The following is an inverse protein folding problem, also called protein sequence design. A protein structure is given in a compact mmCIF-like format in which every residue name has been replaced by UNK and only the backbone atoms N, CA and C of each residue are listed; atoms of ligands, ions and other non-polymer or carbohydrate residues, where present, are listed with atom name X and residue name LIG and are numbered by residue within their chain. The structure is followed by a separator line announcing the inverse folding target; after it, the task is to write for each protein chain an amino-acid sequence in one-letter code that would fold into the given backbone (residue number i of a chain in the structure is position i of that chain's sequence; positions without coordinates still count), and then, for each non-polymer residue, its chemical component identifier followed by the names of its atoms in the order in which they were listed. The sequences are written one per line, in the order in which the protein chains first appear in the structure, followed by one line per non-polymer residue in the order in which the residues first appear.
data_IF_338769251777
#
_entry.id   IF_338769251777
#
_cell.length_a   1.000
_cell.length_b   1.000
_cell.length_c   1.000
_cell.angle_alpha   90.00
_cell.angle_beta   90.00
_cell.angle_gamma   90.00
#
_symmetry.space_group_name_H-M   'P 1'
#
loop_
_entity.id
_entity.type
_entity.pdbx_description
1 polymer ?
#
# COMPACT_ATOMS: atom_id res chain seq x y z
N UNK A 1 -22.47 16.36 -11.82
CA UNK A 1 -22.11 15.70 -10.91
C UNK A 1 -19.77 15.66 -11.41
N UNK A 2 -19.24 15.49 -10.06
CA UNK A 2 -17.65 15.69 -10.21
C UNK A 2 -17.23 14.47 -11.38
N UNK A 3 -16.91 14.74 -12.50
CA UNK A 3 -15.88 13.49 -13.12
C UNK A 3 -14.55 13.62 -12.44
N UNK A 4 -13.65 14.58 -11.54
CA UNK A 4 -12.62 14.41 -10.78
C UNK A 4 -13.35 15.25 -9.76
N UNK A 5 -13.13 14.39 -8.20
CA UNK A 5 -13.85 15.56 -6.37
C UNK A 5 -12.67 16.16 -6.38
N UNK A 6 -13.61 17.06 -6.12
CA UNK A 6 -13.01 18.23 -5.35
C UNK A 6 -12.01 18.02 -4.47
N UNK A 7 -10.68 18.73 -3.95
CA UNK A 7 -9.97 18.74 -2.96
C UNK A 7 -10.44 19.01 -1.91
N UNK A 8 -11.32 19.53 -1.90
CA UNK A 8 -12.03 20.16 -0.39
C UNK A 8 -13.91 19.78 -0.48
N UNK A 9 -14.06 18.39 0.61
CA UNK A 9 -14.98 17.92 0.26
C UNK A 9 -16.22 18.81 0.35
N UNK A 10 -16.98 19.14 -0.44
CA UNK A 10 -18.34 20.02 -0.45
C UNK A 10 -19.54 19.45 0.14
N UNK A 11 -19.90 20.44 1.02
CA UNK A 11 -21.29 20.34 2.29
C UNK A 11 -22.73 20.00 1.47
N UNK A 12 -23.77 20.03 2.17
CA UNK A 12 -25.36 19.86 1.56
C UNK A 12 -25.70 18.50 0.53
N UNK A 13 -24.68 17.75 0.11
CA UNK A 13 -24.76 16.57 -0.66
C UNK A 13 -25.48 15.48 -0.02
N UNK A 14 -26.31 14.76 -0.94
CA UNK A 14 -27.12 13.27 -0.45
C UNK A 14 -25.98 12.17 -0.08
N UNK A 15 -27.13 11.41 0.72
CA UNK A 15 -25.83 9.88 0.70
C UNK A 15 -25.36 9.71 -0.27
N UNK A 16 -26.23 9.30 -1.61
CA UNK A 16 -26.03 8.91 -2.22
C UNK A 16 -23.94 9.57 -3.02
N UNK A 17 -24.70 10.70 -2.98
CA UNK A 17 -23.49 11.82 -3.46
C UNK A 17 -21.89 11.40 -2.69
N UNK A 18 -22.68 11.46 -1.63
CA UNK A 18 -21.39 10.93 -0.32
C UNK A 18 -20.38 10.16 -0.84
N UNK A 19 -21.55 8.84 -0.75
CA UNK A 19 -21.22 7.52 -0.73
C UNK A 19 -20.07 7.66 -2.00
N UNK A 20 -20.86 7.73 -3.52
CA UNK A 20 -20.14 8.37 -4.56
C UNK A 20 -18.52 9.05 -4.39
N UNK A 21 -18.37 10.04 -3.69
CA UNK A 21 -17.18 10.99 -3.40
C UNK A 21 -16.59 10.20 -2.74
N UNK A 22 -17.11 9.15 -1.65
CA UNK A 22 -15.81 8.89 -0.80
C UNK A 22 -14.97 7.31 -1.60
N UNK A 23 -15.64 6.72 -2.81
CA UNK A 23 -15.14 6.12 -3.26
C UNK A 23 -14.13 6.53 -4.21
N UNK A 24 -14.61 7.58 -5.05
CA UNK A 24 -13.86 8.46 -5.51
C UNK A 24 -12.49 9.54 -4.55
N UNK A 25 -12.58 9.21 -3.82
CA UNK A 25 -11.34 9.82 -2.90
C UNK A 25 -10.68 8.65 -2.59
N UNK A 26 -11.20 7.20 -2.30
CA UNK A 26 -10.13 6.00 -2.56
C UNK A 26 -9.49 6.02 -3.38
N UNK A 27 -9.99 5.94 -4.82
CA UNK A 27 -9.43 6.10 -6.22
C UNK A 27 -8.71 7.03 -6.53
N UNK A 28 -8.45 8.00 -5.80
CA UNK A 28 -7.29 9.40 -6.26
C UNK A 28 -6.03 8.63 -4.78
N UNK A 29 -6.43 7.93 -3.41
CA UNK A 29 -5.78 7.64 -2.83
C UNK A 29 -5.92 9.10 -1.51
N UNK A 30 -7.11 9.78 -1.75
CA UNK A 30 -6.96 10.61 -0.76
C UNK A 30 -8.23 10.12 0.85
N UNK A 31 -7.32 9.16 1.23
CA UNK A 31 -8.11 8.49 2.40
C UNK A 31 -8.80 9.25 3.65
N UNK A 32 -8.57 10.49 3.58
CA UNK A 32 -9.19 11.55 5.12
C UNK A 32 -9.98 12.25 4.23
N UNK A 33 -10.30 12.47 2.44
CA UNK A 33 -11.36 13.22 2.39
C UNK A 33 -12.20 11.95 2.11
N UNK A 34 -11.45 10.25 1.46
CA UNK A 34 -12.48 9.29 1.80
C UNK A 34 -13.61 9.19 3.14
N UNK A 35 -12.96 9.06 4.34
CA UNK A 35 -13.29 9.06 5.66
C UNK A 35 -14.00 10.58 5.88
N UNK A 36 -14.09 11.21 5.62
CA UNK A 36 -14.83 12.24 5.73
C UNK A 36 -15.90 12.05 5.06
N UNK A 37 -16.50 11.84 3.87
CA UNK A 37 -17.23 11.41 2.88
C UNK A 37 -18.45 10.32 3.44
N UNK A 38 -17.53 9.34 4.05
CA UNK A 38 -17.79 8.03 4.51
C UNK A 38 -18.63 8.54 6.07
N UNK A 39 -18.46 9.85 6.65
CA UNK A 39 -18.99 9.95 7.53
C UNK A 39 -20.18 10.58 7.18
N UNK A 40 -20.28 11.47 6.73
CA UNK A 40 -21.45 11.78 5.75
C UNK A 40 -22.66 10.84 5.30
N UNK A 41 -22.60 9.35 4.97
CA UNK A 41 -22.97 8.67 5.05
C UNK A 41 -23.44 8.38 6.81
N UNK A 42 -24.56 7.97 6.68
CA UNK A 42 -25.42 6.97 8.15
C UNK A 42 -24.32 5.64 8.16
N UNK A 43 -23.73 5.55 9.24
CA UNK A 43 -23.13 4.35 10.17
C UNK A 43 -24.13 3.47 9.08
N UNK A 44 -22.51 2.24 8.80
CA UNK A 44 -22.86 1.28 8.53
C UNK A 44 -24.00 0.03 9.73
N UNK A 45 -25.04 0.01 9.57
CA UNK A 45 -25.97 -0.79 11.00
C UNK A 45 -24.74 -1.72 11.07
N UNK A 46 -24.04 -1.53 12.50
CA UNK A 46 -23.40 -2.48 12.90
C UNK A 46 -24.44 -4.22 13.86
N UNK A 47 -26.01 -3.85 13.21
CA UNK A 47 -26.85 -4.47 13.85
C UNK A 47 -26.92 -5.43 12.39
N UNK A 48 -26.76 -5.25 11.51
CA UNK A 48 -26.84 -5.83 10.13
C UNK A 48 -26.14 -7.21 10.00
N UNK A 49 -27.23 -8.08 9.80
CA UNK A 49 -26.17 -9.59 9.97
C UNK A 49 -25.10 -10.08 8.64
N UNK A 50 -25.10 -8.81 7.71
CA UNK A 50 -24.26 -9.26 6.55
C UNK A 50 -23.15 -8.54 7.24
N UNK A 51 -22.80 -7.72 8.36
CA UNK A 51 -21.44 -7.29 8.62
C UNK A 51 -20.26 -8.16 9.58
N UNK A 52 -21.61 -9.27 10.20
CA UNK A 52 -20.68 -10.18 11.13
C UNK A 52 -20.63 -11.46 10.19
N UNK A 53 -20.65 -11.52 8.58
CA UNK A 53 -20.39 -12.51 8.04
C UNK A 53 -18.88 -11.92 6.88
N UNK A 54 -18.91 -10.68 7.35
CA UNK A 54 -17.69 -9.94 6.45
C UNK A 54 -16.19 -10.40 7.34
N UNK A 55 -14.99 -10.90 6.51
CA UNK A 55 -13.81 -11.19 7.61
C UNK A 55 -13.27 -9.80 8.07
N UNK A 56 -13.00 -10.85 9.40
CA UNK A 56 -12.32 -9.41 10.58
C UNK A 56 -11.09 -7.92 9.48
N UNK A 57 -10.49 -8.42 8.79
CA UNK A 57 -10.05 -7.47 7.47
C UNK A 57 -10.55 -6.68 6.93
N UNK A 58 -11.88 -7.17 6.41
CA UNK A 58 -12.90 -5.89 5.97
C UNK A 58 -13.38 -5.39 6.50
N UNK A 59 -14.08 -5.89 8.10
CA UNK A 59 -14.13 -4.91 9.20
C UNK A 59 -13.07 -3.54 9.31
N UNK A 60 -12.16 -4.10 9.68
CA UNK A 60 -10.91 -3.20 9.95
C UNK A 60 -10.59 -2.79 8.77
N UNK A 61 -11.04 -3.14 7.57
CA UNK A 61 -10.91 -1.84 6.65
C UNK A 61 -11.96 -1.11 6.23
N UNK A 62 -13.29 -1.49 6.43
CA UNK A 62 -14.35 -0.54 6.94
C UNK A 62 -14.12 0.53 8.05
N UNK A 63 -13.68 0.90 8.79
CA UNK A 63 -13.43 1.29 10.22
C UNK A 63 -12.09 2.19 9.56
N UNK A 64 -11.78 2.53 8.55
CA UNK A 64 -10.23 3.09 8.00
C UNK A 64 -9.42 4.00 9.20
N UNK A 65 -10.37 4.53 9.73
CA UNK A 65 -9.71 5.70 10.24
C UNK A 65 -9.34 5.55 11.98
N UNK A 66 -9.69 4.30 12.62
CA UNK A 66 -9.23 3.54 13.35
C UNK A 66 -8.50 2.64 13.28
N UNK A 67 -8.38 2.01 12.15
CA UNK A 67 -7.35 1.15 11.94
C UNK A 67 -5.55 1.87 11.59
N UNK A 68 -6.28 2.91 11.13
CA UNK A 68 -4.98 3.99 10.82
C UNK A 68 -4.66 4.83 12.49
N UNK A 69 -5.29 4.96 13.20
CA UNK A 69 -4.87 5.49 14.48
C UNK A 69 -4.55 4.45 14.81
N UNK A 70 -4.61 3.28 15.26
CA UNK A 70 -3.56 2.11 15.84
C UNK A 70 -2.92 1.73 15.24
N UNK A 71 -2.60 1.61 13.98
CA UNK A 71 -1.52 1.62 13.12
C UNK A 71 -0.11 2.58 13.83
N UNK A 72 -0.43 3.90 14.12
CA UNK A 72 0.08 4.97 14.17
C UNK A 72 0.34 4.94 15.83
N UNK A 73 -0.71 4.68 16.95
CA UNK A 73 0.03 4.34 18.07
C UNK A 73 0.07 3.18 18.12
N UNK A 74 0.78 2.28 17.28
CA UNK A 74 1.71 1.16 17.38
C UNK A 74 3.01 1.29 17.59
N UNK A 75 3.05 1.72 16.27
CA UNK A 75 4.84 2.76 16.01
C UNK A 75 5.38 3.44 17.16
N UNK A 76 4.31 4.51 18.06
CA UNK A 76 4.81 4.87 18.76
C UNK A 76 4.98 3.82 20.07
N UNK A 77 4.32 3.35 20.38
CA UNK A 77 4.36 2.37 21.37
C UNK A 77 5.57 1.61 21.16
N UNK A 78 6.11 1.23 20.00
CA UNK A 78 7.06 0.53 19.38
C UNK A 78 8.66 1.04 20.18
N UNK A 79 8.28 2.69 19.66
CA UNK A 79 9.51 3.39 19.91
C UNK A 79 9.39 3.79 21.38
N UNK A 80 8.44 4.19 22.60
CA UNK A 80 8.40 3.95 23.68
C UNK A 80 8.97 2.81 24.44
N UNK A 81 8.81 1.68 23.51
CA UNK A 81 8.99 0.43 24.80
C UNK A 81 10.22 0.15 23.95
N UNK A 82 11.46 0.91 23.12
CA UNK A 82 12.63 0.31 23.16
C UNK A 82 13.54 -0.06 24.44
N UNK A 83 13.14 0.39 25.22
CA UNK A 83 13.93 0.16 26.83
C UNK A 83 13.91 -1.16 27.72
N UNK A 84 12.11 -1.60 27.70
CA UNK A 84 12.01 -2.20 28.71
C UNK A 84 9.89 -2.42 27.78
N UNK A 85 9.75 -3.81 27.83
CA UNK A 85 8.97 -4.49 27.11
C UNK A 85 7.86 -5.51 28.01
N UNK A 86 8.13 -5.62 28.74
CA UNK A 86 7.46 -6.46 29.69
C UNK A 86 5.84 -6.28 29.86
N UNK A 87 5.47 -4.59 29.94
CA UNK A 87 4.12 -3.68 29.65
C UNK A 87 3.45 -3.57 27.89
N UNK A 88 4.47 -4.06 27.18
CA UNK A 88 3.72 -3.99 25.93
C UNK A 88 2.50 -4.72 25.16
N UNK A 89 2.42 -5.98 26.19
CA UNK A 89 0.55 -5.97 25.46
C UNK A 89 -0.07 -5.09 26.19
N UNK A 90 0.36 -4.96 27.71
CA UNK A 90 -0.66 -3.70 28.29
C UNK A 90 -0.92 -2.24 27.36
N UNK A 91 0.00 -1.84 26.98
CA UNK A 91 0.07 -0.75 25.60
C UNK A 91 -0.64 -1.19 24.53
N UNK A 92 -0.67 -1.92 24.63
CA UNK A 92 -1.39 -2.53 22.75
C UNK A 92 -3.01 -2.34 23.36
N UNK A 93 -2.97 -3.15 24.20
CA UNK A 93 -4.29 -3.13 24.51
C UNK A 93 -5.10 -1.71 25.37
N UNK A 94 -4.01 -1.09 25.67
CA UNK A 94 -4.88 0.43 26.26
C UNK A 94 -5.08 1.15 24.67
N UNK A 95 -4.53 0.99 23.79
CA UNK A 95 -4.11 1.90 22.54
C UNK A 95 -5.52 1.08 21.57
N UNK A 96 -5.94 0.07 21.65
CA UNK A 96 -7.09 -1.02 21.40
C UNK A 96 -8.29 -0.77 21.94
N UNK A 97 -8.59 0.10 22.99
CA UNK A 97 -9.55 0.41 24.13
C UNK A 97 -10.61 1.07 23.70
N UNK A 98 -10.69 1.88 22.47
CA UNK A 98 -11.40 3.03 21.33
C UNK A 98 -12.24 1.99 20.35
N UNK A 99 -11.45 0.70 19.99
CA UNK A 99 -12.07 -0.25 19.27
C UNK A 99 -13.05 -1.16 19.87
N UNK A 100 -13.20 -1.22 21.32
CA UNK A 100 -14.11 -2.55 22.27
C UNK A 100 -15.47 -1.72 21.85
N UNK A 101 -16.58 -3.60 21.60
CA UNK A 101 -17.40 -3.31 20.46
C UNK A 101 -18.00 -2.53 19.45
N UNK A 102 -16.83 -2.10 18.74
CA UNK A 102 -16.23 -2.36 17.51
C UNK A 102 -16.13 -3.32 16.76
N UNK A 103 -14.93 -4.45 17.46
CA UNK A 103 -14.73 -5.22 16.85
C UNK A 103 -14.71 -6.35 18.07
N UNK A 104 -15.04 -7.66 17.87
CA UNK A 104 -14.96 -8.95 18.56
C UNK A 104 -13.83 -9.32 19.72
N UNK A 105 -14.26 -9.16 20.31
CA UNK A 105 -12.93 -9.12 21.62
C UNK A 105 -11.93 -10.46 21.28
N UNK A 106 -12.38 -11.52 20.69
CA UNK A 106 -11.46 -12.36 20.08
C UNK A 106 -10.78 -11.86 19.03
N UNK A 107 -11.00 -11.33 18.04
CA UNK A 107 -10.16 -10.39 17.05
C UNK A 107 -8.97 -9.70 17.51
N UNK A 108 -9.57 -8.70 18.88
CA UNK A 108 -8.89 -7.74 19.41
C UNK A 108 -7.77 -8.74 20.21
N UNK A 109 -7.43 -9.92 20.68
CA UNK A 109 -6.84 -10.29 21.39
C UNK A 109 -5.94 -11.18 20.78
N UNK A 110 -6.30 -11.39 19.54
CA UNK A 110 -5.13 -11.66 18.46
C UNK A 110 -4.66 -11.05 17.43
N UNK A 111 -5.02 -9.87 17.46
CA UNK A 111 -3.93 -8.42 16.72
C UNK A 111 -3.01 -8.09 18.21
N UNK A 112 -3.27 -8.16 19.10
CA UNK A 112 -2.23 -7.88 20.41
C UNK A 112 -1.65 -8.99 20.35
N UNK A 113 -1.60 -10.01 20.04
CA UNK A 113 -0.90 -11.33 20.24
C UNK A 113 0.04 -11.42 18.81
N UNK A 114 -0.70 -11.05 17.76
CA UNK A 114 0.18 -11.20 16.64
C UNK A 114 1.25 -10.14 16.64
N UNK A 115 1.17 -8.64 17.25
CA UNK A 115 1.60 -7.64 17.44
C UNK A 115 3.17 -7.76 17.73
N UNK A 116 2.57 -8.41 19.58
CA UNK A 116 3.39 -8.81 20.55
C UNK A 116 4.74 -9.66 19.57
N UNK A 117 4.05 -10.62 19.12
CA UNK A 117 5.11 -11.91 18.37
C UNK A 117 6.04 -11.16 17.62
N UNK A 118 5.61 -10.63 16.82
CA UNK A 118 6.23 -10.09 15.43
C UNK A 118 7.08 -9.13 16.05
N UNK A 119 6.56 -8.01 16.95
CA UNK A 119 7.94 -7.18 17.85
C UNK A 119 8.68 -7.87 18.50
N UNK A 120 8.23 -8.80 18.75
CA UNK A 120 9.70 -9.82 20.00
C UNK A 120 10.45 -10.25 19.00
N UNK A 121 10.17 -10.91 17.87
CA UNK A 121 10.26 -11.52 16.79
C UNK A 121 11.59 -10.39 16.00
N UNK A 122 11.34 -9.30 15.86
CA UNK A 122 12.04 -8.27 15.09
C UNK A 122 13.74 -7.54 15.91
N UNK A 123 13.28 -7.99 17.45
CA UNK A 123 14.43 -7.32 18.37
C UNK A 123 15.24 -8.35 18.95
N UNK A 124 14.46 -9.87 18.62
CA UNK A 124 15.60 -11.27 19.19
C UNK A 124 16.85 -11.54 17.86
N UNK A 125 15.74 -11.10 16.86
CA UNK A 125 16.64 -11.32 15.61
C UNK A 125 17.81 -10.45 15.61
N UNK A 126 19.72 -11.17 15.59
CA UNK A 126 20.31 -10.87 15.43
C UNK A 126 20.50 -9.97 13.36
N UNK A 127 21.20 -9.08 13.28
CA UNK A 127 20.68 -8.20 11.22
C UNK A 127 21.54 -9.43 11.16
N UNK A 128 21.45 -9.14 9.47
CA UNK A 128 21.61 -10.13 8.55
C UNK A 128 23.35 -9.67 8.34
N UNK A 129 24.02 -10.85 7.97
CA UNK A 129 25.67 -10.59 7.76
C UNK A 129 25.59 -9.81 6.88
N UNK A 130 26.40 -8.59 6.64
CA UNK A 130 26.91 -7.72 5.52
C UNK A 130 27.83 -7.74 4.44
N UNK A 131 27.41 -9.52 4.09
CA UNK A 131 27.81 -9.99 3.11
C UNK A 131 27.08 -11.13 2.37
N UNK A 132 26.92 -11.86 1.66
CA UNK A 132 26.04 -12.72 1.31
C UNK A 132 26.98 -14.02 1.39
N UNK A 133 26.69 -14.64 2.53
CA UNK A 133 27.13 -15.94 2.65
C UNK A 133 27.36 -17.48 1.20
N UNK A 134 28.29 -18.13 1.60
CA UNK A 134 28.58 -18.87 0.85
C UNK A 134 27.93 -19.84 1.30
N UNK A 135 27.56 -21.03 0.51
CA UNK A 135 26.95 -22.55 0.89
C UNK A 135 25.85 -22.79 1.13
N UNK A 136 25.03 -21.89 1.01
CA UNK A 136 23.52 -21.59 1.97
C UNK A 136 22.83 -22.44 0.69
N UNK A 137 21.83 -23.34 1.25
CA UNK A 137 20.72 -23.56 0.25
C UNK A 137 19.58 -22.62 -0.31
N UNK A 138 19.26 -22.55 -1.35
CA UNK A 138 18.32 -21.94 -2.34
C UNK A 138 17.41 -21.01 -1.58
N UNK A 139 16.43 -22.44 -0.07
CA UNK A 139 15.79 -21.56 0.86
C UNK A 139 16.17 -20.48 1.87
N UNK A 140 17.14 -20.68 2.09
CA UNK A 140 18.28 -19.92 2.74
C UNK A 140 18.37 -18.63 2.36
N UNK A 141 19.03 -18.47 0.94
CA UNK A 141 19.36 -17.77 0.21
C UNK A 141 17.92 -16.44 0.05
N UNK A 142 16.84 -17.23 -0.20
CA UNK A 142 15.62 -16.69 -0.14
C UNK A 142 15.35 -16.22 0.86
N UNK A 143 15.16 -16.63 1.49
CA UNK A 143 14.82 -15.93 3.25
C UNK A 143 15.95 -14.86 3.23
N UNK A 144 17.50 -14.92 3.69
CA UNK A 144 18.07 -14.26 3.76
C UNK A 144 17.85 -12.89 2.15
N UNK A 145 17.75 -13.03 1.17
CA UNK A 145 17.18 -11.98 0.84
C UNK A 145 16.27 -11.10 1.25
N UNK A 146 14.80 -11.55 1.80
CA UNK A 146 13.75 -10.70 2.44
C UNK A 146 14.31 -10.30 3.59
N UNK A 147 15.14 -10.62 4.28
CA UNK A 147 15.98 -9.82 5.84
C UNK A 147 16.52 -8.97 5.15
N UNK A 148 17.45 -8.85 4.28
CA UNK A 148 17.97 -7.84 3.62
C UNK A 148 17.22 -6.87 3.18
N UNK A 149 16.07 -6.68 2.44
CA UNK A 149 15.32 -5.92 2.07
C UNK A 149 14.34 -5.46 2.64
N UNK A 150 13.98 -6.23 4.45
CA UNK A 150 14.08 -5.53 5.47
C UNK A 150 14.46 -4.84 6.01
N UNK A 151 15.58 -4.65 5.43
CA UNK A 151 16.98 -3.81 6.42
C UNK A 151 17.47 -3.20 5.58
N UNK A 152 16.56 -2.76 4.17
CA UNK A 152 17.02 -1.61 3.20
C UNK A 152 18.55 -2.35 2.56
N UNK A 153 19.11 -3.15 2.59
CA UNK A 153 20.48 -3.48 1.81
C UNK A 153 19.90 -4.06 0.51
N UNK A 154 19.15 -3.86 -0.52
CA UNK A 154 18.39 -3.99 -1.51
C UNK A 154 19.76 -4.81 -2.44
N UNK A 155 20.62 -4.22 -2.84
CA UNK A 155 21.70 -4.52 -3.06
C UNK A 155 21.90 -6.08 -3.02
N UNK A 156 22.19 -6.63 -1.89
CA UNK A 156 22.14 -7.38 -1.21
C UNK A 156 21.30 -8.63 -1.38
N UNK A 157 20.44 -7.98 -0.94
CA UNK A 157 18.54 -8.74 -1.50
C UNK A 157 18.63 -9.08 -2.73
N UNK A 158 19.10 -8.47 -3.77
CA UNK A 158 18.80 -8.58 -5.17
C UNK A 158 20.48 -9.70 -5.44
N UNK A 159 21.40 -9.98 -4.99
CA UNK A 159 22.47 -10.86 -4.45
C UNK A 159 21.80 -11.90 -4.47
N UNK A 160 21.39 -11.94 -3.35
CA UNK A 160 20.33 -13.52 -2.43
C UNK A 160 19.63 -14.22 -3.25
N UNK A 161 18.91 -13.35 -3.58
CA UNK A 161 17.91 -13.64 -4.08
C UNK A 161 18.34 -14.05 -5.86
N UNK A 162 19.02 -13.82 -6.50
CA UNK A 162 19.49 -14.25 -7.94
C UNK A 162 20.08 -15.38 -7.40
N UNK A 163 20.76 -16.07 -6.20
CA UNK A 163 21.49 -17.19 -6.41
C UNK A 163 20.35 -17.97 -5.61
N UNK A 164 19.42 -17.97 -5.00
CA UNK A 164 17.67 -18.82 -4.64
C UNK A 164 17.72 -19.13 -6.32
N UNK A 165 17.65 -18.03 -7.20
CA UNK A 165 17.14 -18.53 -8.59
C UNK A 165 17.89 -19.34 -9.28
N UNK A 166 19.41 -19.15 -9.22
CA UNK A 166 20.10 -19.87 -10.11
C UNK A 166 19.68 -21.32 -9.07
N UNK A 167 19.87 -21.55 -8.38
CA UNK A 167 19.97 -22.82 -7.76
C UNK A 167 18.49 -23.63 -7.68
N UNK A 168 17.63 -23.47 -8.00
CA UNK A 168 15.73 -23.78 -8.11
C UNK A 168 15.67 -22.68 -8.92
N UNK A 169 16.21 -23.05 -10.19
CA UNK A 169 15.12 -21.93 -11.25
C UNK A 169 14.04 -22.57 -11.79
N UNK A 170 13.69 -24.13 -11.80
CA UNK A 170 12.70 -24.64 -12.02
C UNK A 170 11.93 -25.40 -11.06
N UNK A 171 12.59 -24.92 -9.42
CA UNK A 171 11.37 -24.97 -8.56
C UNK A 171 10.67 -24.03 -7.95
N UNK A 172 10.37 -24.43 -6.61
CA UNK A 172 9.45 -23.66 -6.15
C UNK A 172 9.69 -22.47 -5.14
N UNK A 173 11.11 -22.45 -4.82
CA UNK A 173 11.93 -21.39 -3.96
C UNK A 173 12.38 -20.45 -5.01
N UNK A 174 13.23 -21.16 -6.03
CA UNK A 174 13.69 -19.99 -7.56
C UNK A 174 12.27 -19.47 -7.74
N UNK A 175 11.32 -19.77 -8.14
CA UNK A 175 10.26 -19.18 -8.53
C UNK A 175 9.52 -18.03 -7.74
N UNK A 176 9.61 -18.41 -6.51
CA UNK A 176 8.93 -17.47 -5.67
C UNK A 176 10.18 -16.49 -5.36
N UNK A 177 11.38 -16.39 -5.27
CA UNK A 177 12.56 -15.80 -5.49
C UNK A 177 12.56 -14.88 -6.96
N UNK A 178 12.35 -15.28 -7.95
CA UNK A 178 12.04 -14.71 -8.81
C UNK A 178 10.86 -13.42 -8.70
N UNK A 179 10.11 -13.84 -8.18
CA UNK A 179 8.68 -12.53 -8.24
C UNK A 179 8.95 -12.02 -7.23
N UNK A 180 9.48 -12.30 -6.49
CA UNK A 180 9.88 -11.14 -5.32
C UNK A 180 11.15 -10.37 -5.45
N UNK A 181 12.00 -10.92 -6.49
CA UNK A 181 13.02 -9.79 -6.86
C UNK A 181 12.78 -8.88 -8.19
N UNK A 182 11.43 -9.11 -8.87
CA UNK A 182 10.41 -8.72 -9.65
C UNK A 182 9.55 -7.66 -9.41
N UNK A 183 9.16 -7.68 -7.68
CA UNK A 183 7.96 -7.01 -7.61
C UNK A 183 8.19 -5.73 -6.35
N UNK A 184 9.31 -6.19 -5.18
CA UNK A 184 10.27 -5.70 -4.46
C UNK A 184 11.24 -4.96 -4.55
N UNK A 185 11.64 -5.35 -5.18
CA UNK A 185 12.98 -5.01 -5.46
C UNK A 185 13.29 -3.81 -6.74
N UNK A 186 13.93 -2.95 -6.56
CA UNK A 186 14.00 -2.16 -8.41
C UNK A 186 14.81 -3.15 -9.57
N UNK A 187 14.08 -2.77 -10.45
CA UNK A 187 14.49 -3.67 -11.97
C UNK A 187 15.87 -3.45 -12.05
N UNK A 188 16.74 -2.75 -11.85
CA UNK A 188 17.94 -2.05 -11.89
C UNK A 188 18.53 -1.92 -10.63
N UNK A 189 19.98 -2.12 -10.60
CA UNK A 189 20.80 -1.74 -9.45
C UNK A 189 20.72 -0.37 -8.65
N UNK A 190 20.63 0.13 -7.96
CA UNK A 190 20.10 1.31 -7.26
C UNK A 190 21.15 1.84 -6.07
N UNK A 191 21.65 2.66 -5.79
CA UNK A 191 22.46 3.31 -4.77
C UNK A 191 21.86 3.17 -3.63
N UNK A 192 22.34 2.48 -2.52
CA UNK A 192 21.88 3.08 -1.10
C UNK A 192 21.13 4.22 -0.84
N UNK A 193 21.84 5.42 -1.37
CA UNK A 193 21.64 6.45 -1.06
C UNK A 193 19.72 6.76 -1.66
N UNK A 194 20.27 6.48 -3.09
CA UNK A 194 18.89 6.72 -3.89
C UNK A 194 17.86 6.57 -2.89
N UNK A 195 17.68 5.04 -2.64
CA UNK A 195 16.67 4.23 -1.83
C UNK A 195 16.11 4.86 -0.52
N UNK A 196 17.45 5.45 0.45
CA UNK A 196 17.15 6.13 1.48
C UNK A 196 16.48 7.41 0.87
N UNK A 197 16.87 7.96 0.03
CA UNK A 197 16.14 9.74 -0.52
C UNK A 197 14.58 9.14 -1.09
N UNK A 198 14.14 7.90 -1.57
CA UNK A 198 13.25 7.62 -1.79
C UNK A 198 12.29 7.38 -0.58
N UNK A 199 12.64 6.78 0.16
CA UNK A 199 11.78 6.27 1.47
C UNK A 199 12.00 7.98 2.28
N UNK A 200 12.24 8.35 1.98
CA UNK A 200 12.31 9.98 2.80
C UNK A 200 11.37 11.30 1.77
N UNK A 201 10.98 10.88 0.69
CA UNK A 201 10.71 11.72 -0.15
C UNK A 201 8.84 10.78 0.00
N UNK A 202 8.96 9.58 0.60
CA UNK A 202 8.08 8.72 0.48
C UNK A 202 7.53 9.00 2.27
N UNK A 203 8.23 9.32 2.96
CA UNK A 203 7.53 9.50 4.56
C UNK A 203 7.15 10.97 4.90
N UNK A 204 7.81 12.11 3.68
CA UNK A 204 7.12 13.66 3.54
C UNK A 204 5.99 13.19 3.04
N UNK A 205 5.41 12.48 2.03
CA UNK A 205 4.47 12.49 1.45
C UNK A 205 3.37 11.75 1.90
N UNK A 206 3.67 10.61 2.97
CA UNK A 206 2.11 9.71 3.85
C UNK A 206 2.44 10.15 4.87
N UNK A 207 3.49 10.77 5.44
CA UNK A 207 3.29 11.02 6.85
C UNK A 207 2.99 12.37 7.46
N UNK A 208 4.04 13.38 6.77
CA UNK A 208 4.04 14.66 6.70
C UNK A 208 3.37 15.68 5.72
N UNK A 209 2.26 14.64 4.24
CA UNK A 209 1.54 15.32 4.10
C UNK A 209 2.10 16.63 3.11
N UNK A 210 3.85 16.90 2.87
CA UNK A 210 4.40 17.75 2.63
C UNK A 210 4.82 17.30 1.16
N UNK A 211 3.52 17.52 0.44
CA UNK A 211 4.03 16.59 -1.17
C UNK A 211 4.84 18.26 -1.68
N UNK A 212 4.97 18.85 -1.27
CA UNK A 212 6.21 20.10 -2.22
C UNK A 212 7.45 19.31 -1.72
N UNK A 213 7.64 18.99 -0.36
CA UNK A 213 9.59 18.45 -0.29
C UNK A 213 9.30 17.04 -1.03
N UNK A 214 8.25 16.56 -1.34
CA UNK A 214 8.23 15.09 -1.52
C UNK A 214 8.21 15.09 -2.69
N UNK A 215 7.59 15.89 -3.80
CA UNK A 215 7.73 16.10 -5.21
C UNK A 215 9.33 16.17 -5.06
N UNK A 216 9.44 17.69 -4.83
CA UNK A 216 11.47 17.93 -5.17
C UNK A 216 11.91 16.41 -5.36
N UNK A 217 12.27 15.86 -3.64
CA UNK A 217 12.88 14.77 -3.22
C UNK A 217 12.73 13.59 -5.05
N UNK A 218 11.77 13.41 -5.31
CA UNK A 218 11.39 12.64 -6.50
C UNK A 218 11.80 12.88 -7.57
N UNK A 219 11.75 13.98 -7.76
CA UNK A 219 12.10 14.79 -9.24
C UNK A 219 13.82 14.55 -9.33
N UNK A 220 14.29 15.03 -7.98
CA UNK A 220 15.92 15.03 -7.90
C UNK A 220 16.40 13.20 -8.13
N UNK A 221 15.53 12.32 -7.77
CA UNK A 221 15.82 10.85 -8.10
C UNK A 221 15.69 10.42 -9.43
N UNK A 222 14.44 11.18 -9.73
CA UNK A 222 14.12 10.87 -11.38
C UNK A 222 15.48 11.27 -12.44
N UNK A 223 16.12 12.68 -12.16
CA UNK A 223 17.06 13.23 -12.61
C UNK A 223 18.18 12.42 -12.78
N UNK A 224 18.61 12.26 -11.82
CA UNK A 224 20.17 11.29 -11.29
C UNK A 224 19.58 9.98 -11.60
N UNK A 225 18.73 8.82 -11.63
CA UNK A 225 18.24 7.98 -11.39
C UNK A 225 17.23 7.28 -12.18
N UNK A 226 17.80 7.90 -13.58
CA UNK A 226 16.20 7.39 -14.34
C UNK A 226 15.74 5.87 -14.70
N UNK A 227 16.81 5.09 -14.47
CA UNK A 227 15.94 3.56 -14.11
C UNK A 227 15.39 3.07 -13.24
N UNK A 228 15.13 4.03 -12.08
CA UNK A 228 15.26 3.87 -10.41
C UNK A 228 13.78 3.80 -10.86
N UNK A 229 12.17 3.42 -10.93
CA UNK A 229 10.97 3.27 -10.99
C UNK A 229 10.21 3.55 -9.81
N UNK A 230 10.18 3.58 -8.52
CA UNK A 230 9.63 3.59 -7.66
C UNK A 230 9.17 5.39 -7.49
N UNK A 231 10.56 6.12 -7.80
CA UNK A 231 10.34 7.73 -7.60
C UNK A 231 8.98 8.60 -8.66
N UNK A 232 9.00 7.47 -9.85
CA UNK A 232 8.29 7.77 -10.51
C UNK A 232 6.72 7.56 -10.15
N UNK A 233 6.24 6.16 -10.02
CA UNK A 233 5.31 6.02 -8.79
C UNK A 233 4.54 6.75 -7.87
N UNK A 234 6.08 6.67 -6.89
CA UNK A 234 5.26 7.90 -6.03
C UNK A 234 5.10 9.44 -6.54
N UNK A 235 5.81 9.99 -7.34
CA UNK A 235 5.54 11.57 -7.73
C UNK A 235 4.04 11.37 -8.62
N UNK A 236 4.00 9.99 -9.79
CA UNK A 236 2.38 10.58 -10.34
C UNK A 236 1.52 9.94 -9.20
N UNK A 237 1.61 9.40 -7.83
CA UNK A 237 0.70 9.39 -6.78
C UNK A 237 0.24 10.15 -6.30
N UNK A 238 1.35 11.57 -5.98
CA UNK A 238 1.17 12.81 -5.18
C UNK A 238 0.13 13.93 -6.38
N UNK A 239 0.33 13.39 -8.23
CA UNK A 239 -0.24 14.19 -8.91
C UNK A 239 -2.00 13.45 -8.80
N UNK A 240 -1.80 12.29 -8.70
CA UNK A 240 -3.15 12.30 -8.37
C UNK A 240 -4.50 12.43 -7.37
N UNK A 241 -3.67 12.64 -6.58
CA UNK A 241 -4.00 12.68 -5.22
C UNK A 241 -4.60 14.28 -5.22
N UNK A 242 -4.01 15.05 -6.41
CA UNK A 242 -4.60 16.57 -7.00
C UNK A 242 -5.39 16.27 -7.20
N UNK A 243 -5.75 15.59 -8.59
CA UNK A 243 -6.56 15.69 -9.85
C UNK A 243 -5.77 15.31 -10.71
N UNK A 244 -4.63 15.97 -11.09
CA UNK A 244 -3.29 16.13 -11.91
C UNK A 244 -3.51 14.81 -13.15
N UNK A 245 -4.39 14.23 -13.63
CA UNK A 245 -4.47 13.17 -14.35
C UNK A 245 -3.77 12.91 -15.11
N UNK A 246 -3.11 13.96 -16.08
CA UNK A 246 -2.15 13.52 -17.11
C UNK A 246 -0.70 13.38 -16.66
N UNK A 247 -0.37 14.27 -15.62
CA UNK A 247 1.67 13.96 -15.54
C UNK A 247 0.98 12.28 -14.27
N UNK A 248 -0.08 12.72 -13.75
CA UNK A 248 -0.24 11.11 -13.09
C UNK A 248 -0.08 9.88 -13.99
N UNK A 249 -0.65 9.98 -14.76
CA UNK A 249 -0.35 8.62 -16.25
C UNK A 249 1.02 8.98 -16.79
N UNK A 250 1.67 9.99 -17.33
CA UNK A 250 2.83 9.51 -17.86
C UNK A 250 3.78 9.17 -16.95
N UNK A 251 3.95 9.56 -15.57
CA UNK A 251 5.13 8.51 -14.60
C UNK A 251 4.55 7.42 -14.17
N UNK A 252 3.20 6.85 -14.26
CA UNK A 252 3.21 5.34 -13.98
C UNK A 252 3.31 4.78 -15.07
N UNK A 253 3.20 5.21 -16.40
CA UNK A 253 3.43 4.85 -17.68
C UNK A 253 4.96 4.89 -17.79
N UNK A 254 5.76 6.00 -16.94
CA UNK A 254 7.20 5.65 -17.13
C UNK A 254 7.61 4.32 -15.71
N UNK A 255 6.94 4.71 -15.17
CA UNK A 255 7.28 3.70 -13.71
C UNK A 255 6.95 1.90 -14.74
N UNK A 256 6.03 1.64 -15.19
CA UNK A 256 5.88 0.59 -15.93
C UNK A 256 6.86 -0.33 -17.03
N UNK A 257 6.98 1.22 -17.76
CA UNK A 257 8.18 1.09 -19.01
C UNK A 257 9.45 0.36 -18.16
N UNK A 258 10.05 0.91 -17.26
CA UNK A 258 10.91 0.60 -16.27
C UNK A 258 11.22 -0.87 -15.93
N UNK A 259 10.00 -1.09 -14.99
CA UNK A 259 9.78 -2.33 -14.70
C UNK A 259 7.91 -2.74 -14.62
N UNK A 260 8.36 -3.47 -15.76
CA UNK A 260 6.84 -4.20 -16.05
C UNK A 260 6.25 -4.89 -15.01
N UNK A 261 6.60 -5.22 -14.15
CA UNK A 261 6.27 -6.09 -12.88
C UNK A 261 6.19 -5.27 -11.63
N UNK A 262 6.15 -3.63 -11.79
CA UNK A 262 5.70 -3.12 -10.84
C UNK A 262 3.88 -2.69 -10.53
N UNK A 263 3.65 -3.91 -9.64
CA UNK A 263 2.12 -3.66 -9.02
C UNK A 263 1.63 -2.14 -8.79
N UNK A 264 2.27 -1.69 -8.57
CA UNK A 264 1.37 -0.89 -7.49
C UNK A 264 1.40 0.51 -8.95
N UNK A 265 2.57 0.55 -9.89
CA UNK A 265 2.02 2.13 -10.92
C UNK A 265 1.28 1.13 -11.99
N UNK A 266 0.71 -0.18 -12.15
CA UNK A 266 -0.44 -0.65 -12.91
C UNK A 266 -1.73 -0.55 -12.34
N UNK A 267 -1.76 -0.41 -10.92
CA UNK A 267 -3.09 0.19 -10.14
C UNK A 267 -2.90 1.91 -10.07
N UNK A 268 -1.79 2.02 -10.44
CA UNK A 268 -1.88 3.59 -10.48
C UNK A 268 -2.61 4.33 -11.75
N UNK A 269 -1.97 3.45 -13.03
CA UNK A 269 -2.86 3.45 -14.12
C UNK A 269 -4.17 3.30 -14.17
N UNK A 270 -4.68 1.98 -13.17
CA UNK A 270 -5.98 1.80 -13.63
C UNK A 270 -6.85 2.93 -12.91
N UNK A 271 -6.35 3.35 -11.70
CA UNK A 271 -7.00 4.34 -10.80
C UNK A 271 -7.67 5.90 -11.82
N UNK A 272 -6.15 6.12 -12.36
CA UNK A 272 -6.29 7.72 -13.44
C UNK A 272 -7.03 7.18 -14.78
N UNK A 273 -7.62 5.91 -15.11
CA UNK A 273 -8.61 5.42 -16.24
C UNK A 273 -9.91 5.51 -15.84
N UNK A 274 -9.75 5.11 -14.34
CA UNK A 274 -10.99 5.28 -14.07
C UNK A 274 -11.91 5.98 -13.91
N UNK A 275 -11.26 7.26 -13.09
CA UNK A 275 -11.11 8.66 -13.31
C UNK A 275 -11.48 9.68 -14.70
N UNK A 276 -10.79 9.00 -15.71
CA UNK A 276 -11.69 9.46 -17.06
C UNK A 276 -12.53 8.76 -17.80
N UNK A 277 -13.04 7.46 -16.82
CA UNK A 277 -14.60 6.65 -17.50
C UNK A 277 -13.99 6.11 -18.64
N UNK A 278 -12.35 5.83 -18.64
CA UNK A 278 -11.83 4.58 -19.41
C UNK A 278 -11.56 3.40 -18.68
N UNK A 279 -12.84 2.31 -18.15
CA UNK A 279 -13.08 1.67 -16.81
C UNK A 279 -12.69 0.04 -18.05
N UNK A 280 -12.37 -0.24 -19.45
CA UNK A 280 -12.30 -1.30 -19.56
C UNK A 280 -10.78 -1.28 -19.59
N UNK A 281 -9.79 -0.10 -19.81
CA UNK A 281 -8.42 0.41 -19.64
C UNK A 281 -8.23 -0.32 -18.27
N UNK A 282 -8.88 0.19 -17.32
CA UNK A 282 -8.78 0.42 -16.16
C UNK A 282 -8.76 -0.80 -15.58
N UNK A 283 -9.45 -1.83 -15.74
CA UNK A 283 -9.68 -3.38 -15.97
C UNK A 283 -8.73 -4.23 -16.37
N UNK A 284 -7.87 -3.86 -17.16
CA UNK A 284 -7.19 -4.12 -18.52
C UNK A 284 -5.16 -3.89 -17.48
N UNK A 285 -5.53 -2.49 -16.60
CA UNK A 285 -4.70 -2.27 -15.72
C UNK A 285 -4.62 -3.14 -14.82
N UNK A 286 -5.70 -3.66 -13.84
CA UNK A 286 -5.70 -4.14 -12.38
C UNK A 286 -5.03 -5.84 -12.92
N UNK A 287 -5.55 -6.00 -13.71
CA UNK A 287 -5.17 -7.91 -14.36
C UNK A 287 -3.77 -7.77 -14.54
N UNK A 288 -2.95 -6.65 -15.14
CA UNK A 288 -1.67 -6.79 -15.21
C UNK A 288 -1.08 -6.76 -13.59
N UNK A 289 -1.79 -6.13 -13.11
CA UNK A 289 -1.81 -5.39 -12.11
C UNK A 289 -1.22 -6.91 -10.85
N UNK A 290 -2.57 -7.55 -10.96
CA UNK A 290 -2.96 -9.04 -10.46
C UNK A 290 -1.93 -10.15 -10.53
N UNK A 291 -2.04 -10.01 -12.30
CA UNK A 291 -0.37 -11.26 -12.55
C UNK A 291 1.01 -11.01 -12.25
N UNK A 292 0.96 -9.63 -11.46
CA UNK A 292 2.59 -9.29 -11.25
C UNK A 292 2.86 -9.85 -9.78
N UNK A 293 1.39 -8.97 -8.66
CA UNK A 293 1.23 -9.69 -6.92
C UNK A 293 -0.29 -10.34 -7.19
N UNK A 294 -0.35 -10.95 -6.28
CA UNK A 294 -1.80 -11.58 -6.40
C UNK A 294 -2.23 -11.08 -5.04
N UNK A 295 -1.65 -9.97 -4.49
CA UNK A 295 -2.32 -9.26 -3.55
C UNK A 295 -4.05 -9.36 -3.49
N UNK A 296 -5.10 -9.67 -2.70
CA UNK A 296 -6.31 -9.94 -2.84
C UNK A 296 -6.85 -8.31 -3.29
N UNK A 297 -6.31 -7.70 -2.65
CA UNK A 297 -6.48 -6.07 -2.65
C UNK A 297 -6.51 -5.18 -4.17
N UNK A 298 -5.61 -5.92 -4.64
CA UNK A 298 -5.52 -5.86 -5.98
C UNK A 298 -6.45 -6.41 -7.48
N UNK A 299 -7.67 -7.45 -6.88
CA UNK A 299 -8.43 -7.60 -7.44
C UNK A 299 -9.46 -7.36 -7.01
N UNK A 300 -10.01 -6.64 -5.96
CA UNK A 300 -11.02 -5.95 -5.41
C UNK A 300 -11.38 -4.58 -6.07
N UNK A 301 -10.49 -3.87 -6.71
CA UNK A 301 -10.69 -2.75 -7.09
C UNK A 301 -11.25 -2.92 -8.48
N UNK A 302 -11.95 -4.22 -9.47
CA UNK A 302 -12.71 -4.16 -10.59
C UNK A 302 -13.83 -4.08 -9.66
N UNK A 303 -14.40 -4.04 -8.68
CA UNK A 303 -15.39 -4.08 -8.38
C UNK A 303 -15.86 -2.74 -7.87
N UNK A 304 -14.79 -1.65 -7.33
CA UNK A 304 -15.03 -0.33 -7.65
C UNK A 304 -15.27 0.54 -8.70
N UNK A 305 -14.30 -0.04 -9.85
CA UNK A 305 -14.52 0.16 -11.46
C UNK A 305 -16.19 0.29 -11.62
N UNK A 306 -16.71 -1.24 -11.10
CA UNK A 306 -17.56 -1.26 -11.64
C UNK A 306 -18.86 -0.84 -11.17
N UNK A 307 -19.01 -0.09 -9.88
CA UNK A 307 -19.73 0.99 -9.24
C UNK A 307 -19.62 1.92 -9.91
N UNK A 308 -18.37 2.48 -9.96
CA UNK A 308 -18.28 4.08 -10.92
C UNK A 308 -18.78 3.95 -12.30
N UNK A 309 -18.64 2.83 -13.01
CA UNK A 309 -19.40 2.76 -14.60
C UNK A 309 -20.89 2.48 -14.43
N UNK A 310 -21.54 1.84 -13.22
CA UNK A 310 -23.09 1.85 -13.13
C UNK A 310 -23.33 2.99 -12.83
N UNK A 311 -22.76 3.96 -11.63
CA UNK A 311 -23.22 5.32 -11.10
C UNK A 311 -23.54 6.48 -12.88
N UNK A 312 -22.69 6.02 -13.45
CA UNK A 312 -22.19 7.40 -14.75
C UNK A 312 -23.35 6.47 -16.06
N UNK A 313 -23.61 5.09 -15.89
CA UNK A 313 -24.60 4.80 -17.16
C UNK A 313 -26.13 5.71 -16.25
N UNK A 314 -26.31 5.80 -14.92
CA UNK A 314 -27.55 5.90 -14.40
C UNK A 314 -27.76 7.48 -14.63
N UNK A 315 -26.68 7.93 -14.98
CA UNK A 315 -27.11 9.83 -14.85
C UNK A 315 -26.71 10.03 -16.81
N UNK A 316 -26.84 9.34 -17.42
CA UNK A 316 -27.06 9.99 -18.96
C UNK A 316 -28.06 9.16 -19.53
N UNK A 317 -29.24 9.19 -18.82
CA UNK A 317 -30.60 8.50 -18.88
C UNK A 317 -31.47 9.66 -19.00
N UNK A 318 -31.28 10.26 -17.87
CA UNK A 318 -31.89 11.92 -17.62
C UNK A 318 -31.15 13.05 -18.27
#
# INVERSE_FOLDING_TARGET
MFKIPPLVLPEGLSEQEYRRLSILYVIMGNRELAAQANQKCPQVNLSDPNFKELSVNEQISMTSEAGQDFALKLLKIVEESKDSRDDLPQKLKAALEPLKGIIPQEAMEQLISTAVSSINQAYTSSPPPRDVPEGLTAEEYFKLGKEYKDCGWTELAREALKLAIDMDSDGATGRSALQYLRTRVPRHPVPLMAEQMNIQGYNLMEVQKDYRGAKRIFLELIEKYRDFEWPYGNLASIYLRHGDLSPAEEHFADAVKINPYYAGAWLGLARVHTLRGKFNEAKACVNKASETDSDPSVVGFISLIEQIQDWDSETTDD
#
